data_IF_247261416752
#
_entry.id   IF_247261416752
#
_cell.length_a   1.000
_cell.length_b   1.000
_cell.length_c   1.000
_cell.angle_alpha   90.00
_cell.angle_beta   90.00
_cell.angle_gamma   90.00
#
_symmetry.space_group_name_H-M   'P 1'
#
loop_
_entity.id
_entity.type
_entity.pdbx_description
1 polymer ?
#
# COMPACT_ATOMS: atom_id res chain seq x y z
N UNK A 1 6.49 29.50 26.83
CA UNK A 1 6.16 29.62 28.47
C UNK A 1 4.90 28.84 28.68
N UNK A 2 4.71 27.42 28.71
CA UNK A 2 3.20 26.88 29.32
C UNK A 2 3.48 26.58 30.47
N UNK A 3 2.38 26.60 31.31
CA UNK A 3 2.23 26.19 32.62
C UNK A 3 0.79 25.10 32.70
N UNK A 4 1.87 24.10 33.39
CA UNK A 4 0.60 23.23 34.00
C UNK A 4 -0.23 23.36 34.47
N UNK A 5 -1.29 23.52 34.16
CA UNK A 5 -2.52 23.43 35.14
C UNK A 5 -3.81 22.83 34.08
N UNK A 6 -3.99 21.57 35.22
CA UNK A 6 -4.36 20.41 34.74
C UNK A 6 -3.92 19.74 33.56
N UNK A 7 -3.37 18.05 33.83
CA UNK A 7 -2.13 17.41 32.77
C UNK A 7 -3.67 16.98 31.52
N UNK A 8 -4.21 17.49 31.29
CA UNK A 8 -5.66 17.45 30.20
C UNK A 8 -5.00 17.56 28.52
N UNK A 9 -5.20 16.97 27.54
CA UNK A 9 -5.00 16.91 26.05
C UNK A 9 -6.17 17.47 25.73
N UNK A 10 -6.18 18.96 25.03
CA UNK A 10 -6.97 18.94 24.22
C UNK A 10 -6.77 18.79 22.67
N UNK A 11 -8.10 18.56 22.18
CA UNK A 11 -7.82 18.04 20.52
C UNK A 11 -8.80 18.82 20.18
N UNK A 12 -8.73 19.78 18.77
CA UNK A 12 -9.53 20.43 18.15
C UNK A 12 -9.83 19.30 16.83
N UNK A 13 -11.22 19.59 16.28
CA UNK A 13 -12.08 18.60 15.54
C UNK A 13 -11.47 19.73 13.65
N UNK A 14 -12.09 19.35 12.76
CA UNK A 14 -11.87 20.23 11.89
C UNK A 14 -12.69 21.53 11.47
N UNK A 15 -13.73 21.61 12.24
CA UNK A 15 -14.85 22.42 12.75
C UNK A 15 -14.63 23.64 13.75
N UNK A 16 -13.08 23.15 14.49
CA UNK A 16 -12.31 24.23 16.02
C UNK A 16 -13.59 23.89 16.75
N UNK A 17 -13.82 22.98 16.89
CA UNK A 17 -14.79 22.38 18.45
C UNK A 17 -13.42 21.82 19.02
N UNK A 18 -13.65 22.04 20.72
CA UNK A 18 -12.05 22.00 21.28
C UNK A 18 -13.09 21.01 22.37
N UNK A 19 -12.30 19.93 22.85
CA UNK A 19 -12.75 18.66 23.57
C UNK A 19 -10.90 18.70 24.30
N UNK A 20 -11.23 18.55 25.74
CA UNK A 20 -10.43 18.17 26.86
C UNK A 20 -10.70 16.87 27.39
N UNK A 21 -9.41 15.77 27.24
CA UNK A 21 -9.15 14.29 28.01
C UNK A 21 -7.85 14.02 28.71
N UNK A 22 -7.92 13.40 29.50
CA UNK A 22 -6.93 13.27 30.71
C UNK A 22 -5.89 12.20 29.66
N UNK A 23 -6.63 11.73 28.83
CA UNK A 23 -5.24 10.54 28.12
C UNK A 23 -6.00 10.56 26.45
N UNK A 24 -5.42 10.58 25.72
CA UNK A 24 -5.70 10.03 24.38
C UNK A 24 -4.83 9.37 23.47
N UNK A 25 -5.53 8.09 22.96
CA UNK A 25 -4.66 7.41 22.22
C UNK A 25 -5.12 7.97 20.50
N UNK A 26 -3.79 7.88 20.06
CA UNK A 26 -4.34 8.10 18.11
C UNK A 26 -3.62 7.29 17.70
N UNK A 27 -4.30 6.38 16.55
CA UNK A 27 -5.01 5.48 16.00
C UNK A 27 -5.17 4.92 14.57
N UNK A 28 -4.77 6.78 14.30
CA UNK A 28 -5.40 6.53 12.33
C UNK A 28 -4.60 6.08 11.63
N UNK A 29 -3.53 5.23 11.96
CA UNK A 29 -2.98 4.30 10.35
C UNK A 29 -1.94 5.32 9.69
N UNK A 30 -1.43 4.28 8.58
CA UNK A 30 -0.99 5.13 7.40
C UNK A 30 -1.51 5.73 6.34
N UNK A 31 -0.64 7.02 6.61
CA UNK A 31 -1.11 8.22 5.41
C UNK A 31 0.04 8.05 3.98
N UNK A 32 -0.52 7.51 2.94
CA UNK A 32 0.09 7.99 2.05
C UNK A 32 -0.37 8.90 1.14
N UNK A 33 0.98 10.31 0.59
CA UNK A 33 0.76 10.90 0.60
C UNK A 33 0.49 10.73 -1.40
N UNK A 34 -0.30 11.35 -1.90
CA UNK A 34 -0.50 11.25 -3.64
C UNK A 34 0.29 12.06 -4.50
N UNK A 35 1.31 12.05 -4.24
CA UNK A 35 2.30 12.60 -5.38
C UNK A 35 1.94 12.39 -6.47
N UNK A 36 2.30 11.08 -7.28
CA UNK A 36 1.81 10.74 -8.58
C UNK A 36 0.52 9.90 -8.82
N UNK A 37 -0.18 9.28 -8.23
CA UNK A 37 -1.32 8.52 -8.46
C UNK A 37 -2.06 9.57 -8.32
N UNK A 38 -3.05 9.13 -9.92
CA UNK A 38 -3.94 10.12 -10.35
C UNK A 38 -3.20 11.23 -11.08
N UNK A 39 -2.41 11.10 -11.36
CA UNK A 39 -1.67 12.23 -12.26
C UNK A 39 -0.84 11.37 -13.68
N UNK A 40 -0.02 10.38 -13.71
CA UNK A 40 0.18 9.45 -14.24
C UNK A 40 -0.61 8.13 -14.73
N UNK A 41 -0.84 8.19 -15.54
CA UNK A 41 -1.57 6.39 -15.86
C UNK A 41 -0.72 5.38 -15.48
N UNK A 42 -1.71 4.41 -14.75
CA UNK A 42 -1.09 3.23 -13.87
C UNK A 42 0.18 3.26 -12.93
N UNK A 43 0.37 4.70 -12.30
CA UNK A 43 1.11 4.96 -11.10
C UNK A 43 0.56 4.91 -10.14
N UNK A 44 0.97 4.27 -8.96
CA UNK A 44 0.29 3.77 -7.67
C UNK A 44 1.83 4.43 -6.63
N UNK A 45 1.56 5.13 -5.56
CA UNK A 45 2.37 5.60 -4.43
C UNK A 45 2.04 4.90 -3.46
N UNK A 46 0.74 4.03 -3.43
CA UNK A 46 0.65 2.72 -2.97
C UNK A 46 0.36 1.72 -3.86
N UNK A 47 0.74 0.95 -3.78
CA UNK A 47 0.16 -0.18 -5.00
C UNK A 47 -0.85 -0.89 -3.64
N UNK A 48 -1.02 -0.59 -2.25
CA UNK A 48 -2.31 -1.13 -1.17
C UNK A 48 -3.44 -0.52 -1.44
N UNK A 49 -4.59 -1.09 -1.72
CA UNK A 49 -4.98 -2.39 -1.02
C UNK A 49 -4.87 -2.85 -2.99
N UNK A 50 -4.50 -4.60 -2.37
CA UNK A 50 -3.73 -5.17 -3.29
C UNK A 50 -5.02 -5.06 -4.74
N UNK A 51 -6.38 -4.71 -4.29
CA UNK A 51 -7.83 -4.52 -5.30
C UNK A 51 -7.26 -3.45 -6.33
N UNK A 52 -5.63 -2.60 -5.77
CA UNK A 52 -5.21 -1.69 -7.12
C UNK A 52 -4.99 -2.32 -8.29
N UNK A 53 -4.05 -3.10 -7.54
CA UNK A 53 -3.18 -4.06 -8.59
C UNK A 53 -4.56 -5.38 -9.73
N UNK A 54 -5.96 -5.19 -9.32
CA UNK A 54 -6.53 -6.14 -9.84
C UNK A 54 -6.23 -6.39 -11.16
N UNK A 55 -6.61 -7.57 -11.98
CA UNK A 55 -6.62 -7.74 -13.14
C UNK A 55 -5.40 -8.29 -13.97
N UNK A 56 -5.00 -8.14 -15.43
CA UNK A 56 -4.36 -8.25 -16.09
C UNK A 56 -3.15 -7.33 -16.20
N UNK A 57 -1.94 -7.83 -16.40
CA UNK A 57 -1.38 -6.80 -16.64
C UNK A 57 0.24 -7.33 -17.23
N UNK A 58 -0.67 -7.82 -18.62
CA UNK A 58 0.57 -8.25 -19.52
C UNK A 58 1.45 -7.48 -20.29
N UNK A 59 2.38 -6.52 -19.13
CA UNK A 59 3.56 -5.84 -19.66
C UNK A 59 4.74 -5.46 -18.55
N UNK A 60 5.57 -5.05 -18.42
CA UNK A 60 6.79 -4.91 -17.59
C UNK A 60 6.39 -3.86 -16.58
N UNK A 61 6.08 -3.67 -15.29
CA UNK A 61 6.34 -3.34 -13.95
C UNK A 61 7.29 -2.91 -13.04
N UNK A 62 7.38 -1.94 -13.05
CA UNK A 62 8.21 -1.21 -12.26
C UNK A 62 7.78 -1.26 -10.90
N UNK A 63 8.57 -1.38 -9.67
CA UNK A 63 8.49 -1.61 -8.14
C UNK A 63 9.24 -0.98 -7.31
N UNK A 64 9.55 0.11 -6.86
CA UNK A 64 10.78 0.83 -6.59
C UNK A 64 9.95 0.54 -4.67
N UNK A 65 11.10 0.24 -4.43
CA UNK A 65 11.40 -0.06 -2.87
C UNK A 65 10.58 -1.68 -2.26
N UNK A 66 11.12 -2.45 -1.36
CA UNK A 66 11.44 -3.71 -0.89
C UNK A 66 10.75 -3.67 0.28
N UNK A 67 9.59 -2.85 0.84
CA UNK A 67 8.94 -3.58 1.82
C UNK A 67 7.96 -4.51 1.86
N UNK A 68 7.11 -5.06 2.59
CA UNK A 68 5.86 -5.63 2.49
C UNK A 68 5.17 -5.59 1.57
N UNK A 69 4.64 -4.00 1.44
CA UNK A 69 4.08 -3.83 0.35
C UNK A 69 4.23 -3.90 -1.10
N UNK A 70 5.46 -3.81 -1.17
CA UNK A 70 6.68 -4.47 -2.48
C UNK A 70 6.34 -5.79 -2.41
N UNK A 71 6.49 -6.58 -1.53
CA UNK A 71 6.03 -8.26 -1.75
C UNK A 71 4.50 -8.30 -1.96
N UNK A 72 3.71 -7.54 -1.47
CA UNK A 72 2.01 -8.23 -1.38
C UNK A 72 1.60 -7.77 -3.48
N UNK A 73 2.54 -6.66 -3.24
CA UNK A 73 2.20 -5.97 -4.72
C UNK A 73 2.96 -7.31 -6.30
N UNK A 74 4.06 -7.34 -5.80
CA UNK A 74 4.66 -8.84 -6.87
C UNK A 74 3.73 -9.96 -6.52
N UNK A 75 3.14 -10.66 -5.34
CA UNK A 75 2.32 -11.41 -4.80
C UNK A 75 1.15 -11.23 -6.14
N UNK A 76 0.82 -10.06 -5.92
CA UNK A 76 -0.55 -9.45 -6.97
C UNK A 76 -0.82 -9.76 -8.44
N UNK A 77 0.63 -8.97 -8.82
CA UNK A 77 0.61 -9.06 -9.98
C UNK A 77 0.60 -10.47 -11.04
N UNK A 78 1.50 -11.54 -10.10
CA UNK A 78 2.21 -12.60 -10.42
C UNK A 78 0.72 -13.89 -10.49
N UNK A 79 0.23 -13.25 -9.50
CA UNK A 79 -1.02 -14.65 -9.47
C UNK A 79 -2.44 -14.15 -10.64
N UNK A 80 -2.41 -13.46 -11.43
CA UNK A 80 -3.17 -12.96 -12.37
C UNK A 80 -2.50 -13.21 -13.86
N UNK A 81 -1.35 -13.48 -13.73
CA UNK A 81 -0.33 -13.40 -14.91
C UNK A 81 0.47 -14.53 -14.95
N UNK A 82 0.24 -15.38 -14.16
CA UNK A 82 1.03 -17.10 -14.02
C UNK A 82 0.54 -17.91 -12.66
N UNK A 83 1.71 -19.09 -12.52
CA UNK A 83 1.39 -19.58 -11.19
C UNK A 83 2.65 -19.96 -11.08
N UNK A 84 3.04 -20.36 -9.70
CA UNK A 84 3.95 -20.89 -9.29
C UNK A 84 3.77 -22.46 -8.80
N UNK A 85 4.66 -23.05 -9.51
CA UNK A 85 4.84 -24.33 -9.47
C UNK A 85 5.98 -24.90 -8.41
N UNK A 86 5.58 -26.00 -7.98
CA UNK A 86 6.59 -26.52 -6.71
C UNK A 86 7.50 -27.55 -7.91
N UNK A 87 8.80 -27.91 -8.17
CA UNK A 87 9.35 -28.60 -8.81
C UNK A 87 10.86 -28.99 -7.75
N UNK A 88 11.11 -30.15 -8.53
CA UNK A 88 12.83 -30.52 -7.46
C UNK A 88 13.70 -29.61 -7.18
N UNK A 89 13.70 -28.49 -8.17
CA UNK A 89 14.94 -27.53 -7.83
C UNK A 89 14.43 -26.26 -7.40
N UNK A 90 12.91 -26.23 -6.54
CA UNK A 90 12.28 -25.16 -5.91
C UNK A 90 11.08 -25.12 -6.89
N UNK A 91 11.13 -23.76 -5.96
CA UNK A 91 9.51 -22.91 -6.81
C UNK A 91 9.84 -22.60 -8.30
N UNK A 92 9.18 -22.92 -8.80
CA UNK A 92 9.36 -22.58 -10.48
C UNK A 92 7.97 -21.44 -10.69
N UNK A 93 8.27 -20.42 -11.43
CA UNK A 93 7.38 -19.05 -12.14
C UNK A 93 7.02 -19.82 -13.24
N UNK A 94 5.28 -20.12 -13.86
CA UNK A 94 4.83 -20.35 -15.52
C UNK A 94 3.85 -19.92 -15.46
N UNK A 95 4.24 -18.46 -16.55
CA UNK A 95 3.09 -17.58 -17.84
C UNK A 95 2.02 -18.30 -17.71
N UNK A 96 1.01 -17.63 -17.96
CA UNK A 96 -0.34 -17.64 -18.76
C UNK A 96 0.09 -17.67 -20.11
N UNK A 97 -0.43 -18.41 -20.54
CA UNK A 97 -0.33 -18.23 -22.34
C UNK A 97 -0.59 -16.73 -23.22
N UNK A 98 -1.76 -16.37 -22.51
CA UNK A 98 -1.88 -14.88 -22.73
C UNK A 98 -0.99 -13.66 -21.96
N UNK A 99 -0.02 -14.16 -21.07
CA UNK A 99 0.97 -13.45 -20.18
C UNK A 99 2.27 -13.18 -20.80
N UNK A 100 2.47 -13.36 -22.32
CA UNK A 100 4.33 -13.50 -22.72
C UNK A 100 4.66 -12.59 -22.38
N UNK A 101 4.32 -11.45 -22.36
CA UNK A 101 4.91 -9.67 -22.39
C UNK A 101 4.86 -9.63 -20.59
N UNK A 102 4.54 -10.24 -20.02
CA UNK A 102 4.42 -10.11 -18.41
C UNK A 102 6.18 -10.56 -17.83
N UNK A 103 6.78 -9.17 -17.18
CA UNK A 103 8.28 -9.28 -17.12
C UNK A 103 8.53 -8.75 -16.03
#
# INVERSE_FOLDING_TARGET
MYRIANNQVKLSDDKGTNYSFDHVIISTGHRWPKAHENKVQGWFDSPYPPSKLAGKHNYPVAIKGASLTAIDAIRTLTRSNGQYKKTDKGLHYQLNDDSKEFR
#
